data_IF_385285725634
#
_entry.id   IF_385285725634
#
_cell.length_a   1.000
_cell.length_b   1.000
_cell.length_c   1.000
_cell.angle_alpha   90.00
_cell.angle_beta   90.00
_cell.angle_gamma   90.00
#
_symmetry.space_group_name_H-M   'P 1'
#
loop_
_entity.id
_entity.type
_entity.pdbx_description
1 polymer ?
#
# COMPACT_ATOMS: atom_id res chain seq x y z
N UNK A 1 13.59 16.69 22.80
CA UNK A 1 13.84 15.13 23.52
C UNK A 1 13.84 13.93 21.77
N UNK A 2 14.83 12.91 22.23
CA UNK A 2 15.06 12.01 21.28
C UNK A 2 14.36 10.78 21.46
N UNK A 3 13.36 10.30 20.50
CA UNK A 3 12.64 8.80 20.70
C UNK A 3 13.67 7.79 19.38
N UNK A 4 13.90 6.52 20.08
CA UNK A 4 14.58 5.42 19.32
C UNK A 4 13.26 4.48 18.68
N UNK A 5 13.41 4.03 17.65
CA UNK A 5 12.43 3.14 16.92
C UNK A 5 12.88 2.10 15.87
N UNK A 6 12.78 1.40 15.79
CA UNK A 6 13.32 0.64 14.29
C UNK A 6 12.81 0.98 12.80
N UNK A 7 11.44 1.27 13.18
CA UNK A 7 11.21 1.93 11.95
C UNK A 7 9.99 2.74 12.56
N UNK A 8 10.11 3.66 11.41
CA UNK A 8 9.60 5.34 11.62
C UNK A 8 8.53 5.24 10.70
N UNK A 9 7.51 5.57 11.04
CA UNK A 9 6.14 5.63 9.76
C UNK A 9 5.60 6.91 10.13
N UNK A 10 5.86 7.79 8.77
CA UNK A 10 5.54 9.25 8.49
C UNK A 10 3.47 8.80 7.61
N UNK A 11 2.86 8.42 8.27
CA UNK A 11 1.34 9.04 8.17
C UNK A 11 0.65 7.56 8.15
N UNK A 12 -0.81 7.57 9.08
CA UNK A 12 -1.67 6.90 8.87
C UNK A 12 -2.46 6.30 7.60
N UNK A 13 -1.98 6.49 7.01
CA UNK A 13 -2.73 6.00 5.40
C UNK A 13 -2.91 4.36 5.16
N UNK A 14 -3.54 3.80 4.59
CA UNK A 14 -3.56 2.25 4.26
C UNK A 14 -2.17 1.80 4.31
N UNK A 15 -1.30 1.85 3.48
CA UNK A 15 -0.12 2.08 3.19
C UNK A 15 1.00 1.95 4.73
N UNK A 16 1.09 3.26 4.98
CA UNK A 16 1.65 3.10 6.25
C UNK A 16 1.07 1.88 7.79
N UNK A 17 -0.24 1.82 7.46
CA UNK A 17 -0.94 0.92 8.25
C UNK A 17 -0.75 -0.50 7.88
N UNK A 18 -0.15 -0.38 6.36
CA UNK A 18 -0.16 -2.02 6.14
C UNK A 18 1.11 -2.53 6.22
N UNK A 19 1.96 -1.62 6.24
CA UNK A 19 3.21 -2.11 6.38
C UNK A 19 4.06 -2.14 7.66
N UNK A 20 2.98 -1.15 9.16
CA UNK A 20 2.95 -1.43 10.06
C UNK A 20 2.69 -2.84 11.08
N UNK A 21 1.45 -3.74 9.94
CA UNK A 21 1.21 -4.98 10.31
C UNK A 21 2.28 -5.64 10.17
N UNK A 22 2.65 -5.71 8.75
CA UNK A 22 3.78 -6.51 8.32
C UNK A 22 4.60 -6.67 8.90
N UNK A 23 5.34 -5.48 9.56
CA UNK A 23 6.38 -5.48 10.76
C UNK A 23 6.16 -6.13 11.89
N UNK A 24 5.45 -5.59 12.43
CA UNK A 24 4.26 -6.19 13.77
C UNK A 24 4.63 -7.45 13.69
N UNK A 25 3.33 -8.24 12.83
CA UNK A 25 3.34 -9.56 12.61
C UNK A 25 4.55 -10.88 12.31
N UNK A 26 5.49 -9.45 11.83
CA UNK A 26 7.40 -10.63 11.45
C UNK A 26 8.03 -10.32 12.58
N UNK A 27 7.24 -9.88 13.90
CA UNK A 27 8.25 -9.79 15.42
C UNK A 27 9.75 -8.83 14.63
N UNK A 28 9.63 -8.18 13.86
CA UNK A 28 11.01 -7.21 13.21
C UNK A 28 11.57 -6.32 14.23
N UNK A 29 10.79 -5.50 15.13
CA UNK A 29 11.13 -4.59 16.16
C UNK A 29 9.98 -3.81 16.28
N UNK A 30 10.40 -2.26 17.30
CA UNK A 30 9.56 -1.33 17.69
C UNK A 30 9.02 -0.49 16.24
N UNK A 31 7.82 0.02 16.21
CA UNK A 31 7.12 0.23 15.00
C UNK A 31 6.77 2.05 15.85
N UNK A 32 7.14 2.72 15.44
CA UNK A 32 6.05 4.50 15.69
C UNK A 32 5.50 4.78 14.19
N UNK A 33 4.36 5.05 14.28
CA UNK A 33 3.95 5.70 13.37
C UNK A 33 3.24 7.32 13.97
N UNK A 34 3.86 8.07 13.27
CA UNK A 34 3.27 9.60 13.57
C UNK A 34 2.30 9.68 12.17
N UNK A 35 1.26 10.92 12.62
CA UNK A 35 0.44 11.47 11.33
C UNK A 35 -0.43 12.79 11.83
N UNK A 36 -0.08 13.92 10.94
CA UNK A 36 -0.81 15.02 11.72
C UNK A 36 -2.34 15.40 12.36
N UNK A 37 -3.23 14.05 12.13
CA UNK A 37 -4.24 14.43 12.94
C UNK A 37 -4.44 13.08 13.59
N UNK A 38 -5.65 12.66 13.74
CA UNK A 38 -6.06 10.96 14.14
C UNK A 38 -5.60 9.86 13.18
N UNK A 39 -5.40 8.81 14.14
CA UNK A 39 -4.90 7.44 13.02
C UNK A 39 -6.31 7.38 11.74
N UNK A 40 -7.04 7.67 12.51
CA UNK A 40 -8.42 7.34 11.49
C UNK A 40 -8.87 8.64 10.58
N UNK A 41 -8.46 9.29 10.64
CA UNK A 41 -8.66 10.75 9.70
C UNK A 41 -7.22 10.63 8.65
N UNK A 42 -7.57 9.32 7.67
CA UNK A 42 -7.07 9.80 6.25
C UNK A 42 -7.69 9.49 5.47
N UNK A 43 -7.00 10.00 4.02
CA UNK A 43 -7.68 10.07 2.54
C UNK A 43 -8.20 8.79 2.10
N UNK A 44 -7.53 7.55 2.46
CA UNK A 44 -7.45 5.96 2.38
C UNK A 44 -9.15 5.78 3.31
N UNK A 45 -9.84 6.66 3.98
CA UNK A 45 -11.07 6.03 4.97
C UNK A 45 -12.04 7.04 3.60
N UNK A 46 -11.84 7.46 3.03
CA UNK A 46 -12.64 8.42 1.65
C UNK A 46 -13.02 7.57 0.61
N UNK A 47 -11.93 6.72 0.46
CA UNK A 47 -12.21 6.16 -1.12
C UNK A 47 -13.53 5.09 -1.04
N UNK A 48 -14.20 5.42 -2.15
CA UNK A 48 -15.85 5.04 -2.89
C UNK A 48 -15.20 3.56 -3.66
N UNK A 49 -14.70 3.35 -4.74
CA UNK A 49 -14.52 2.69 -6.00
C UNK A 49 -14.55 1.05 -5.91
N UNK A 50 -13.07 1.03 -4.72
CA UNK A 50 -13.15 -0.06 -4.74
C UNK A 50 -11.37 -0.59 -5.06
N UNK A 51 -10.87 -1.84 -4.75
CA UNK A 51 -9.15 -1.98 -5.12
C UNK A 51 -9.58 -3.16 -6.40
N UNK A 52 -9.16 -2.47 -7.41
CA UNK A 52 -8.85 -3.61 -8.63
C UNK A 52 -7.90 -4.60 -8.42
N UNK A 53 -8.17 -5.97 -8.47
CA UNK A 53 -7.24 -6.73 -8.47
C UNK A 53 -7.70 -7.97 -9.05
N UNK A 54 -6.88 -9.23 -9.56
CA UNK A 54 -7.33 -10.24 -10.45
C UNK A 54 -8.17 -11.46 -9.25
N UNK A 55 -8.95 -11.99 -9.45
CA UNK A 55 -9.53 -12.11 -8.25
C UNK A 55 -10.25 -13.49 -9.18
N UNK A 56 -10.96 -13.41 -9.82
CA UNK A 56 -11.26 -14.67 -10.61
C UNK A 56 -10.18 -15.24 -11.23
N UNK A 57 -9.61 -16.53 -11.64
CA UNK A 57 -8.71 -16.83 -12.25
C UNK A 57 -9.38 -17.55 -13.06
N UNK A 58 -10.18 -17.98 -13.63
CA UNK A 58 -11.14 -19.18 -14.46
C UNK A 58 -11.76 -17.73 -15.41
N UNK A 59 -11.84 -16.76 -15.52
CA UNK A 59 -12.10 -15.80 -16.24
C UNK A 59 -10.84 -14.14 -16.98
N UNK A 60 -10.15 -14.10 -15.84
CA UNK A 60 -9.10 -13.30 -15.45
C UNK A 60 -8.05 -13.30 -15.52
N UNK A 61 -6.63 -12.82 -15.32
CA UNK A 61 -5.08 -13.28 -14.84
C UNK A 61 -4.21 -11.79 -14.89
N UNK A 62 -3.47 -12.14 -14.49
CA UNK A 62 -2.50 -11.04 -13.82
C UNK A 62 -1.72 -10.51 -15.32
N UNK A 63 -1.52 -10.70 -16.53
CA UNK A 63 -1.16 -10.25 -17.83
C UNK A 63 -1.94 -9.77 -18.05
N UNK A 64 -3.41 -10.35 -18.35
CA UNK A 64 -4.41 -8.86 -18.90
C UNK A 64 -4.57 -7.11 -17.56
N UNK A 65 -4.46 -7.55 -16.60
CA UNK A 65 -4.15 -6.39 -15.59
C UNK A 65 -2.87 -5.36 -15.75
N UNK A 66 -1.49 -6.15 -15.87
CA UNK A 66 -0.47 -5.27 -16.16
C UNK A 66 -0.40 -4.89 -17.26
N UNK A 67 -1.07 -5.35 -18.42
CA UNK A 67 -1.45 -4.61 -19.74
C UNK A 67 -2.52 -3.68 -19.27
N UNK A 68 -3.47 -3.89 -18.77
CA UNK A 68 -4.09 -2.76 -18.68
C UNK A 68 -3.55 -1.34 -17.77
N UNK A 69 -2.70 -1.97 -16.82
CA UNK A 69 -1.95 -0.72 -16.01
C UNK A 69 -1.20 -0.05 -16.67
N UNK A 70 -0.37 -0.65 -17.58
CA UNK A 70 0.69 -0.10 -18.66
C UNK A 70 0.53 0.68 -19.42
N UNK A 71 -1.38 0.37 -20.27
CA UNK A 71 -1.75 1.38 -21.10
C UNK A 71 -2.46 2.77 -20.56
N UNK A 72 -2.88 2.42 -19.09
CA UNK A 72 -3.37 3.39 -18.04
C UNK A 72 -2.55 4.57 -17.77
N UNK A 73 -1.24 3.67 -17.76
CA UNK A 73 0.06 4.60 -17.24
C UNK A 73 0.93 5.37 -18.55
N UNK A 74 0.33 4.75 -19.86
CA UNK A 74 0.71 5.51 -21.26
C UNK A 74 2.36 5.41 -21.37
N UNK A 75 2.52 3.92 -20.95
CA UNK A 75 3.59 3.17 -20.93
C UNK A 75 4.53 3.89 -20.25
N UNK A 76 4.60 4.95 -19.63
CA UNK A 76 5.83 5.01 -18.98
C UNK A 76 5.82 5.01 -17.24
N UNK A 77 4.80 4.28 -16.65
CA UNK A 77 5.20 3.24 -15.55
C UNK A 77 6.36 2.42 -15.70
N UNK A 78 6.87 2.26 -14.68
CA UNK A 78 7.72 1.12 -14.60
C UNK A 78 7.59 -0.41 -14.09
N UNK A 79 7.69 -0.87 -15.59
CA UNK A 79 7.08 -2.19 -15.70
C UNK A 79 7.30 -2.96 -14.54
N UNK A 80 8.74 -3.21 -14.09
CA UNK A 80 8.89 -4.16 -12.91
C UNK A 80 8.37 -3.99 -12.18
N UNK A 81 7.82 -2.45 -11.42
CA UNK A 81 6.79 -2.01 -10.33
C UNK A 81 5.72 -2.87 -10.42
N UNK A 82 5.24 -2.66 -11.87
CA UNK A 82 3.60 -3.18 -12.23
C UNK A 82 3.52 -4.66 -12.09
N UNK A 83 4.86 -5.08 -12.32
CA UNK A 83 4.25 -6.94 -12.55
C UNK A 83 4.68 -7.37 -11.00
N UNK A 84 5.13 -6.66 -10.27
CA UNK A 84 5.31 -6.93 -8.39
C UNK A 84 4.40 -7.85 -7.50
#
# INVERSE_FOLDING_TARGET
MVYKYDFLIIGSGVAGMSYALKVARAHKGKVCMICKTSLDEANTSFAQGGVASVTNLEVDNFDKHIQDTMIAGDYISDYKAVKQ
#
